data_IF_789441438563
#
_entry.id   IF_789441438563
#
_cell.length_a   1.000
_cell.length_b   1.000
_cell.length_c   1.000
_cell.angle_alpha   90.00
_cell.angle_beta   90.00
_cell.angle_gamma   90.00
#
_symmetry.space_group_name_H-M   'P 1'
#
loop_
_entity.id
_entity.type
_entity.pdbx_description
1 polymer ?
#
# COMPACT_ATOMS: atom_id res chain seq x y z
N UNK A 1 -25.42 -16.55 -3.69
CA UNK A 1 -24.41 -15.92 -3.92
C UNK A 1 -24.30 -15.33 -2.99
N UNK A 2 -23.00 -14.61 -2.58
CA UNK A 2 -22.73 -13.75 -1.02
C UNK A 2 -22.45 -12.61 -2.05
N UNK A 3 -23.15 -11.77 -1.56
CA UNK A 3 -22.71 -9.97 -1.86
C UNK A 3 -21.89 -9.64 -0.63
N UNK A 4 -20.81 -9.21 -1.62
CA UNK A 4 -19.68 -8.35 -0.82
C UNK A 4 -19.78 -6.92 -1.55
N UNK A 5 -19.83 -6.00 -0.33
CA UNK A 5 -19.66 -4.72 -0.49
C UNK A 5 -18.15 -4.88 -0.35
N UNK A 6 -17.35 -3.94 -1.25
CA UNK A 6 -15.61 -3.30 -0.80
C UNK A 6 -15.83 -1.87 -0.62
N UNK A 7 -15.24 -1.25 0.06
CA UNK A 7 -15.01 -0.35 0.59
C UNK A 7 -13.76 0.60 0.21
N UNK A 8 -13.03 1.74 -0.60
CA UNK A 8 -11.79 1.63 -0.68
C UNK A 8 -11.72 3.41 -1.35
N UNK A 9 -10.87 3.90 -0.92
CA UNK A 9 -10.51 5.07 -1.54
C UNK A 9 -9.49 6.13 -1.36
N UNK A 10 -9.49 7.21 -1.57
CA UNK A 10 -8.55 8.16 -1.31
C UNK A 10 -7.18 8.03 -2.07
N UNK A 11 -6.43 6.95 -1.91
CA UNK A 11 -5.35 6.43 -2.47
C UNK A 11 -4.51 4.82 -3.03
N UNK A 12 -4.08 4.56 -3.72
CA UNK A 12 -3.51 3.23 -4.14
C UNK A 12 -3.68 2.51 -3.12
N UNK A 13 -3.07 2.60 -1.58
CA UNK A 13 -2.59 1.94 -0.34
C UNK A 13 -3.94 1.38 -0.17
N UNK A 14 -5.04 1.85 -0.37
CA UNK A 14 -6.64 1.49 0.29
C UNK A 14 -7.44 0.72 -1.03
N UNK A 15 -6.87 1.31 -1.97
CA UNK A 15 -7.58 0.49 -3.68
C UNK A 15 -7.30 -0.63 -4.07
N UNK A 16 -5.55 -0.64 -4.00
CA UNK A 16 -4.88 -2.16 -5.02
C UNK A 16 -5.11 -3.12 -3.80
N UNK A 17 -4.67 -3.42 -2.25
CA UNK A 17 -5.61 -4.37 -2.00
C UNK A 17 -6.99 -4.89 -2.08
N UNK A 18 -7.83 -4.04 -1.82
CA UNK A 18 -9.11 -3.80 -2.21
C UNK A 18 -9.28 -5.11 -3.41
N UNK A 19 -8.67 -3.96 -4.60
CA UNK A 19 -8.57 -5.40 -5.94
C UNK A 19 -8.73 -6.44 -5.76
N UNK A 20 -7.16 -6.96 -5.39
CA UNK A 20 -6.58 -7.92 -5.03
C UNK A 20 -7.49 -8.57 -4.07
N UNK A 21 -8.08 -8.28 -3.04
CA UNK A 21 -9.13 -8.79 -2.32
C UNK A 21 -10.20 -9.50 -3.45
N UNK A 22 -10.76 -8.76 -4.02
CA UNK A 22 -11.83 -9.07 -5.37
C UNK A 22 -11.50 -10.13 -6.17
N UNK A 23 -10.11 -9.95 -6.12
CA UNK A 23 -9.96 -11.41 -7.29
C UNK A 23 -9.87 -12.44 -6.29
N UNK A 24 -9.50 -12.91 -5.28
CA UNK A 24 -10.06 -13.97 -4.42
C UNK A 24 -11.60 -13.74 -4.50
N UNK A 25 -12.25 -13.15 -3.62
CA UNK A 25 -13.37 -13.08 -3.25
C UNK A 25 -14.34 -13.81 -5.01
N UNK A 26 -13.75 -13.32 -5.81
CA UNK A 26 -14.66 -13.86 -7.28
C UNK A 26 -14.04 -15.65 -7.82
N UNK A 27 -13.10 -15.88 -7.35
CA UNK A 27 -12.49 -17.50 -7.56
C UNK A 27 -13.85 -18.01 -6.28
N UNK A 28 -14.07 -17.32 -5.17
CA UNK A 28 -14.80 -17.75 -4.10
C UNK A 28 -16.62 -17.83 -4.50
N UNK A 29 -16.36 -17.71 -5.66
CA UNK A 29 -18.06 -16.94 -5.97
C UNK A 29 -19.30 -15.74 -5.48
N UNK A 30 -18.10 -14.62 -4.93
CA UNK A 30 -18.70 -13.84 -4.62
C UNK A 30 -19.34 -12.99 -5.87
N UNK A 31 -20.58 -12.01 -5.28
CA UNK A 31 -21.08 -11.20 -6.05
C UNK A 31 -20.91 -9.84 -5.80
N UNK A 32 -19.41 -8.82 -6.23
CA UNK A 32 -18.80 -7.72 -5.55
C UNK A 32 -19.08 -6.51 -6.21
N UNK A 33 -18.88 -5.79 -5.53
CA UNK A 33 -19.32 -3.99 -5.56
C UNK A 33 -18.67 -3.33 -4.89
N UNK A 34 -17.42 -2.33 -5.47
CA UNK A 34 -16.40 -1.24 -4.81
C UNK A 34 -16.98 0.25 -5.03
N UNK A 35 -16.98 0.67 -3.79
CA UNK A 35 -17.63 2.03 -3.16
C UNK A 35 -16.22 2.53 -3.09
N UNK A 36 -16.54 3.61 -3.84
CA UNK A 36 -14.72 4.20 -3.90
C UNK A 36 -14.78 6.19 -3.85
N UNK A 37 -14.22 6.95 -4.01
CA UNK A 37 -14.35 8.12 -3.93
C UNK A 37 -13.52 8.47 -5.30
N UNK A 38 -13.80 9.78 -5.87
CA UNK A 38 -13.18 10.49 -6.91
C UNK A 38 -11.66 10.46 -7.14
N UNK A 39 -10.85 10.25 -5.93
CA UNK A 39 -9.68 9.91 -5.47
C UNK A 39 -9.42 7.99 -6.11
N UNK A 40 -9.93 7.51 -5.76
CA UNK A 40 -9.83 6.37 -5.73
C UNK A 40 -10.14 5.94 -7.38
N UNK A 41 -11.17 6.05 -8.06
CA UNK A 41 -11.76 5.58 -8.71
C UNK A 41 -10.54 5.87 -10.40
N UNK A 42 -9.22 6.72 -9.90
CA UNK A 42 -8.53 7.25 -10.59
C UNK A 42 -7.54 5.95 -10.78
N UNK A 43 -7.51 4.80 -9.86
CA UNK A 43 -6.81 3.57 -9.87
C UNK A 43 -7.18 2.36 -10.24
N UNK A 44 -8.83 2.81 -10.86
CA UNK A 44 -9.44 1.37 -11.20
C UNK A 44 -9.11 1.22 -12.59
N UNK A 45 -9.03 0.37 -13.46
CA UNK A 45 -9.20 -0.13 -14.56
C UNK A 45 -10.37 -0.53 -15.42
N UNK A 46 -10.44 -0.80 -16.34
CA UNK A 46 -12.12 -0.94 -17.09
C UNK A 46 -12.48 -2.62 -16.68
N UNK A 47 -11.79 -3.79 -16.34
CA UNK A 47 -11.62 -4.82 -15.95
C UNK A 47 -12.06 -5.38 -14.62
N UNK A 48 -12.17 -4.13 -13.86
CA UNK A 48 -12.31 -3.98 -12.35
C UNK A 48 -13.59 -4.62 -12.25
N UNK A 49 -13.60 -4.81 -10.67
CA UNK A 49 -15.74 -4.67 -10.61
C UNK A 49 -16.25 -3.67 -10.92
N UNK A 50 -17.62 -3.93 -10.44
CA UNK A 50 -18.65 -3.09 -10.93
C UNK A 50 -18.24 -1.90 -9.15
N UNK A 51 -18.62 -0.49 -9.74
CA UNK A 51 -18.32 0.48 -8.70
C UNK A 51 -18.84 1.44 -8.57
N UNK A 52 -18.92 1.93 -7.47
CA UNK A 52 -20.00 3.56 -7.39
C UNK A 52 -18.69 4.19 -6.39
N UNK A 53 -19.17 5.43 -7.45
CA UNK A 53 -18.37 6.73 -6.56
C UNK A 53 -19.30 7.61 -5.80
N UNK A 54 -18.98 7.61 -4.05
CA UNK A 54 -19.60 7.85 -3.08
C UNK A 54 -18.90 9.48 -2.91
N UNK A 55 -19.49 10.86 -2.52
CA UNK A 55 -19.03 11.63 -2.24
C UNK A 55 -18.36 11.55 -0.63
N UNK A 56 -16.75 11.01 -0.43
CA UNK A 56 -16.23 11.41 0.67
C UNK A 56 -15.79 13.02 0.85
N UNK A 57 -16.71 13.82 1.89
CA UNK A 57 -16.12 15.06 2.46
C UNK A 57 -14.99 14.73 3.61
N UNK A 58 -13.89 15.42 3.35
CA UNK A 58 -12.97 15.66 4.65
C UNK A 58 -13.15 16.52 5.39
N UNK A 59 -13.55 16.37 6.66
CA UNK A 59 -14.01 17.66 7.63
C UNK A 59 -12.81 18.48 7.34
N UNK A 60 -12.43 19.41 7.39
CA UNK A 60 -11.17 20.31 7.05
C UNK A 60 -11.98 21.44 8.10
N UNK A 61 -11.27 21.98 9.06
CA UNK A 61 -11.82 22.97 9.46
C UNK A 61 -11.17 23.39 11.19
N UNK A 62 -10.55 24.22 11.81
CA UNK A 62 -10.96 24.14 13.56
C UNK A 62 -11.68 24.99 13.85
N UNK A 63 -12.30 25.74 13.59
CA UNK A 63 -13.42 26.60 14.00
C UNK A 63 -15.09 26.13 14.24
N UNK A 64 -15.45 25.93 15.44
CA UNK A 64 -16.93 25.51 15.74
C UNK A 64 -17.63 25.47 14.83
N UNK A 65 -18.25 26.58 13.73
CA UNK A 65 -18.86 26.54 12.99
C UNK A 65 -18.48 25.55 11.71
N UNK A 66 -17.44 24.95 11.67
CA UNK A 66 -16.57 24.41 10.47
C UNK A 66 -16.85 22.94 10.90
N UNK A 67 -16.49 22.67 12.29
CA UNK A 67 -17.16 21.05 12.86
C UNK A 67 -18.37 20.56 13.06
N UNK A 68 -19.29 21.78 13.14
CA UNK A 68 -20.84 21.21 13.04
C UNK A 68 -21.62 20.83 11.20
N UNK A 69 -20.45 21.84 10.41
CA UNK A 69 -20.96 21.27 9.14
C UNK A 69 -20.36 19.92 8.78
N UNK A 70 -18.98 19.67 9.13
CA UNK A 70 -18.25 18.44 9.34
C UNK A 70 -19.43 17.67 9.62
N UNK A 71 -19.80 17.34 10.55
CA UNK A 71 -20.47 16.33 11.51
C UNK A 71 -21.81 16.51 10.31
N UNK A 72 -22.38 17.10 9.89
CA UNK A 72 -23.54 17.44 8.65
C UNK A 72 -23.38 16.34 8.00
N UNK A 73 -21.77 17.01 7.24
CA UNK A 73 -21.85 16.56 6.06
C UNK A 73 -21.64 14.54 6.40
N UNK A 74 -20.94 14.20 7.17
CA UNK A 74 -20.72 12.75 7.81
C UNK A 74 -22.38 12.14 7.78
N UNK A 75 -22.80 12.89 8.82
CA UNK A 75 -24.27 12.56 8.94
C UNK A 75 -25.48 12.29 7.72
N UNK A 76 -25.01 13.25 6.41
CA UNK A 76 -25.53 12.46 5.05
C UNK A 76 -25.36 12.02 4.07
N UNK A 77 -23.60 11.66 4.45
CA UNK A 77 -22.81 10.67 3.92
C UNK A 77 -23.01 9.33 4.52
N UNK A 78 -23.42 8.80 5.94
CA UNK A 78 -23.58 8.15 6.11
C UNK A 78 -24.87 7.53 5.85
N UNK A 79 -25.79 8.40 5.96
CA UNK A 79 -27.56 8.10 5.51
C UNK A 79 -27.42 7.80 4.01
N UNK A 80 -26.84 8.54 2.96
CA UNK A 80 -26.55 8.30 1.62
C UNK A 80 -26.27 6.75 1.25
N UNK A 81 -25.31 6.21 2.32
CA UNK A 81 -24.36 4.82 2.62
C UNK A 81 -25.65 4.49 2.89
N UNK A 82 -26.42 4.25 4.05
CA UNK A 82 -27.57 3.31 4.35
C UNK A 82 -28.59 3.59 3.08
N UNK A 83 -28.76 3.90 2.77
CA UNK A 83 -29.95 4.00 1.23
C UNK A 83 -29.50 3.24 0.26
N UNK A 84 -28.18 3.57 -0.29
CA UNK A 84 -27.46 2.15 -0.96
C UNK A 84 -27.25 0.86 -0.54
N UNK A 85 -27.08 1.01 0.75
CA UNK A 85 -27.02 -0.59 1.23
C UNK A 85 -28.27 -1.65 1.76
N UNK A 86 -29.57 -1.02 1.95
CA UNK A 86 -30.94 -1.08 1.94
C UNK A 86 -31.44 -1.30 0.38
N UNK A 87 -31.07 -0.86 -0.13
CA UNK A 87 -30.56 -1.25 -2.11
C UNK A 87 -30.37 -2.25 -2.18
N UNK A 88 -29.08 -2.18 -1.80
CA UNK A 88 -28.02 -3.85 -2.38
C UNK A 88 -28.21 -4.54 -1.80
N UNK A 89 -28.46 -4.80 -0.31
CA UNK A 89 -28.07 -5.89 0.99
C UNK A 89 -27.35 -6.46 0.62
N UNK A 90 -26.28 -6.01 0.83
CA UNK A 90 -25.06 -7.30 0.73
C UNK A 90 -25.10 -7.35 2.13
N UNK A 91 -24.54 -9.15 2.06
CA UNK A 91 -24.34 -10.06 3.47
C UNK A 91 -22.96 -9.84 4.24
N UNK A 92 -22.40 -8.84 3.50
CA UNK A 92 -21.29 -8.42 4.50
C UNK A 92 -20.50 -7.18 3.58
N UNK A 93 -19.87 -6.04 4.66
CA UNK A 93 -19.26 -5.10 4.07
C UNK A 93 -17.61 -5.03 4.56
N UNK A 94 -17.03 -4.53 3.66
CA UNK A 94 -14.88 -4.81 3.99
C UNK A 94 -14.81 -3.34 4.16
N UNK A 95 -14.60 -2.72 5.46
CA UNK A 95 -13.94 -1.66 4.95
C UNK A 95 -12.40 -1.42 4.92
N UNK A 96 -11.53 -0.88 3.76
CA UNK A 96 -9.86 -1.23 3.55
C UNK A 96 -9.19 0.64 4.29
N UNK A 97 -10.29 0.82 4.91
CA UNK A 97 -9.48 2.43 5.86
C UNK A 97 -10.23 3.33 5.29
N UNK A 98 -8.83 4.48 5.68
CA UNK A 98 -9.27 5.76 4.74
C UNK A 98 -10.71 6.48 4.97
N UNK A 99 -10.17 7.60 5.00
CA UNK A 99 -11.89 8.53 5.22
C UNK A 99 -13.06 7.87 4.39
N UNK A 100 -12.74 7.76 2.82
CA UNK A 100 -13.73 6.83 2.00
C UNK A 100 -14.79 5.62 3.23
N UNK A 101 -14.17 5.43 3.28
CA UNK A 101 -14.25 3.81 4.15
C UNK A 101 -15.60 4.05 5.39
N UNK A 102 -15.07 5.42 6.00
CA UNK A 102 -16.03 5.72 6.98
C UNK A 102 -17.03 5.86 6.99
N UNK A 103 -18.15 6.09 6.23
CA UNK A 103 -19.61 6.33 6.11
C UNK A 103 -20.23 5.36 6.05
N UNK A 104 -19.44 4.64 4.71
CA UNK A 104 -20.30 3.09 4.79
C UNK A 104 -20.30 1.82 5.64
N UNK A 105 -19.16 2.00 6.46
CA UNK A 105 -18.92 1.20 7.55
C UNK A 105 -19.39 1.27 8.59
N UNK A 106 -19.60 2.59 9.01
CA UNK A 106 -20.47 3.34 9.80
C UNK A 106 -22.11 3.33 9.49
N UNK A 107 -22.38 3.01 8.13
CA UNK A 107 -24.06 2.77 8.01
C UNK A 107 -24.14 1.17 8.15
N UNK A 108 -23.29 0.34 7.52
CA UNK A 108 -23.35 -0.77 7.57
C UNK A 108 -23.74 -1.49 9.10
N UNK A 109 -23.32 -0.51 9.92
CA UNK A 109 -22.93 -0.95 11.49
C UNK A 109 -24.42 -0.76 12.18
N UNK A 110 -25.20 0.35 11.54
CA UNK A 110 -26.27 1.01 12.09
C UNK A 110 -27.59 0.00 11.69
N UNK A 111 -26.97 -0.32 10.18
CA UNK A 111 -28.14 -1.40 9.60
C UNK A 111 -27.72 -2.87 10.14
N UNK A 112 -26.99 -3.58 10.87
CA UNK A 112 -26.87 -4.48 11.50
C UNK A 112 -25.90 -5.48 10.22
N UNK A 113 -25.31 -5.04 9.47
CA UNK A 113 -25.24 -5.47 8.23
C UNK A 113 -23.31 -5.68 8.49
N UNK A 114 -22.38 -7.49 8.53
CA UNK A 114 -21.58 -7.21 9.40
C UNK A 114 -20.22 -6.68 8.49
N UNK A 115 -19.70 -6.14 9.46
CA UNK A 115 -18.32 -5.24 9.07
C UNK A 115 -17.14 -5.69 9.56
N UNK A 116 -16.01 -6.18 8.60
CA UNK A 116 -14.70 -6.72 8.54
C UNK A 116 -14.20 -5.13 7.37
N UNK A 117 -13.05 -5.25 9.25
CA UNK A 117 -12.06 -3.88 8.52
C UNK A 117 -10.50 -4.22 8.16
N UNK A 118 -10.11 -4.12 7.57
CA UNK A 118 -8.65 -4.31 6.87
C UNK A 118 -8.10 -2.97 7.20
N UNK A 119 -6.47 -3.26 7.84
CA UNK A 119 -5.87 -2.25 8.74
C UNK A 119 -4.31 -2.81 7.81
N UNK A 120 -4.13 -1.59 6.67
CA UNK A 120 -3.00 -2.11 6.17
C UNK A 120 -1.07 -1.51 6.13
N UNK A 121 -1.56 -1.04 7.42
CA UNK A 121 -0.45 -0.16 8.48
C UNK A 121 0.12 -0.90 9.35
N UNK A 122 1.64 -0.55 10.03
CA UNK A 122 1.81 -1.26 11.26
C UNK A 122 1.17 -0.28 12.16
N UNK A 123 0.30 0.97 12.16
CA UNK A 123 -0.42 1.48 13.13
C UNK A 123 -1.95 1.70 12.88
N UNK A 124 -3.02 1.58 13.61
CA UNK A 124 -4.09 1.28 13.15
C UNK A 124 -4.99 2.40 13.26
N UNK A 125 -5.46 2.88 11.72
CA UNK A 125 -5.83 3.81 10.96
C UNK A 125 -7.13 4.75 12.14
N UNK A 126 -7.00 6.07 12.25
CA UNK A 126 -7.92 6.79 12.70
C UNK A 126 -9.31 6.13 12.34
N UNK A 127 -9.60 6.11 11.08
CA UNK A 127 -11.05 5.82 11.21
C UNK A 127 -11.20 4.35 11.49
N UNK A 128 -10.27 2.99 11.56
CA UNK A 128 -10.45 2.11 11.87
C UNK A 128 -10.61 1.66 13.00
N UNK A 129 -10.00 2.72 13.62
CA UNK A 129 -10.23 3.05 15.01
C UNK A 129 -11.39 3.38 15.59
N UNK A 130 -12.23 4.34 15.08
CA UNK A 130 -13.74 4.74 15.27
C UNK A 130 -14.94 3.34 14.79
N UNK A 131 -14.32 2.45 14.03
CA UNK A 131 -15.42 1.42 13.83
C UNK A 131 -14.78 0.54 14.13
N UNK A 132 -13.79 -0.44 14.95
CA UNK A 132 -13.34 -1.26 15.49
C UNK A 132 -14.72 -2.32 16.37
N UNK A 133 -15.21 -0.99 17.35
CA UNK A 133 -16.15 -1.59 18.18
C UNK A 133 -17.11 -2.32 17.40
N UNK A 134 -17.53 -1.68 16.47
CA UNK A 134 -18.65 -2.45 15.89
C UNK A 134 -18.60 -3.37 14.82
N UNK A 135 -17.35 -4.04 14.43
CA UNK A 135 -16.56 -4.61 13.29
C UNK A 135 -16.68 -6.09 13.96
N UNK A 136 -17.30 -7.21 13.39
CA UNK A 136 -17.16 -8.41 13.27
C UNK A 136 -15.81 -9.14 13.23
N UNK A 137 -15.04 -8.48 12.39
CA UNK A 137 -13.67 -9.02 12.89
C UNK A 137 -12.63 -8.18 12.10
N UNK A 138 -11.21 -7.48 12.34
CA UNK A 138 -10.40 -7.31 11.87
C UNK A 138 -9.10 -7.81 11.35
N UNK A 139 -8.76 -7.71 9.91
CA UNK A 139 -7.47 -7.80 9.36
C UNK A 139 -6.64 -7.33 9.65
N UNK A 140 -5.36 -7.75 9.67
CA UNK A 140 -4.17 -7.24 10.16
C UNK A 140 -2.83 -7.39 9.47
N UNK A 141 -2.42 -6.59 8.40
CA UNK A 141 -1.46 -6.58 7.63
C UNK A 141 0.03 -7.33 8.41
N UNK A 142 0.43 -6.07 9.44
CA UNK A 142 1.21 -6.60 10.37
C UNK A 142 0.89 -7.55 11.81
N UNK A 143 1.69 -8.11 12.15
CA UNK A 143 1.57 -8.83 13.53
C UNK A 143 1.48 -7.97 14.52
N UNK A 144 2.44 -7.04 15.27
CA UNK A 144 2.36 -5.88 15.78
C UNK A 144 1.59 -4.78 15.31
N UNK A 145 0.55 -4.67 15.40
CA UNK A 145 -0.17 -3.26 14.53
C UNK A 145 -0.17 -2.09 16.00
N UNK A 146 0.34 -1.42 16.08
CA UNK A 146 0.15 -0.43 16.77
C UNK A 146 -1.32 0.59 17.43
N UNK A 147 -1.53 0.66 18.40
CA UNK A 147 -2.93 1.86 18.78
C UNK A 147 -4.05 0.89 18.16
N UNK A 148 -4.07 -0.43 18.19
CA UNK A 148 -5.60 -1.55 18.29
C UNK A 148 -6.49 -1.36 19.12
N UNK A 149 -7.59 -0.90 19.03
CA UNK A 149 -8.03 -1.12 20.46
C UNK A 149 -8.28 -2.15 21.43
N UNK A 150 -8.38 -2.41 22.72
CA UNK A 150 -8.31 -3.55 23.16
C UNK A 150 -9.19 -4.32 22.72
N UNK A 151 -10.17 -5.68 23.35
CA UNK A 151 -11.28 -6.01 23.23
C UNK A 151 -12.14 -6.42 21.81
N UNK A 152 -10.71 -6.01 20.44
CA UNK A 152 -11.15 -5.89 19.43
C UNK A 152 -10.68 -7.53 18.79
N UNK A 153 -11.18 -8.38 18.61
CA UNK A 153 -10.86 -9.64 17.94
C UNK A 153 -10.06 -9.00 16.30
N UNK A 154 -9.17 -9.71 16.13
CA UNK A 154 -7.68 -9.10 15.37
C UNK A 154 -7.00 -10.54 14.46
N UNK A 155 -7.16 -10.94 13.08
CA UNK A 155 -6.93 -12.03 12.70
C UNK A 155 -5.64 -11.15 11.51
N UNK A 156 -4.08 -11.65 11.54
CA UNK A 156 -2.75 -11.08 10.88
C UNK A 156 -2.77 -11.73 9.50
N UNK A 157 -3.66 -11.88 8.28
CA UNK A 157 -3.90 -12.11 7.09
C UNK A 157 -2.88 -11.40 6.07
N UNK A 158 -2.03 -10.02 6.69
CA UNK A 158 -1.41 -9.47 5.69
C UNK A 158 -1.99 -8.48 4.81
N UNK A 159 -1.19 -8.03 3.99
CA UNK A 159 -1.62 -7.01 2.58
C UNK A 159 -1.92 -7.79 1.64
N UNK A 160 -2.94 -7.89 0.65
CA UNK A 160 -3.47 -8.42 -0.66
C UNK A 160 -2.32 -7.86 -1.37
N UNK A 161 -1.76 -8.60 -2.40
CA UNK A 161 -1.15 -8.34 -3.68
C UNK A 161 -1.71 -8.68 -4.51
N UNK A 162 -1.72 -8.00 -5.62
CA UNK A 162 -2.49 -8.87 -6.95
C UNK A 162 -1.23 -9.53 -7.47
N UNK A 163 -2.22 -10.41 -8.14
CA UNK A 163 -1.11 -11.95 -8.70
C UNK A 163 -0.47 -11.15 -10.12
N UNK A 164 0.79 -11.23 -9.93
CA UNK A 164 1.80 -10.84 -10.64
C UNK A 164 2.26 -11.80 -11.84
N UNK A 165 2.37 -11.88 -13.00
CA UNK A 165 2.76 -13.21 -14.22
C UNK A 165 4.03 -13.31 -13.58
N UNK A 166 4.86 -14.61 -13.85
CA UNK A 166 6.34 -15.00 -13.86
C UNK A 166 7.30 -14.45 -14.45
N UNK A 167 8.36 -14.08 -14.35
CA UNK A 167 9.05 -13.22 -15.05
C UNK A 167 10.34 -13.98 -14.49
N UNK A 168 11.09 -14.54 -15.64
CA UNK A 168 12.21 -15.30 -15.48
C UNK A 168 13.42 -13.89 -15.57
N UNK A 169 14.36 -14.12 -14.61
CA UNK A 169 15.48 -13.56 -14.00
C UNK A 169 16.36 -13.54 -15.30
N UNK A 170 16.81 -12.70 -16.25
CA UNK A 170 18.17 -12.64 -16.74
C UNK A 170 19.14 -13.18 -16.35
N UNK A 171 19.77 -14.15 -16.93
CA UNK A 171 21.21 -14.65 -16.78
C UNK A 171 22.17 -13.95 -17.27
N UNK A 172 22.12 -12.46 -16.77
CA UNK A 172 23.24 -11.44 -16.96
C UNK A 172 24.14 -11.63 -15.82
N UNK A 173 24.96 -10.56 -15.47
CA UNK A 173 25.84 -10.31 -14.60
C UNK A 173 25.28 -8.77 -13.74
N UNK A 174 23.95 -8.26 -14.62
CA UNK A 174 23.98 -6.76 -14.40
C UNK A 174 23.24 -7.02 -12.67
N UNK A 175 23.44 -6.04 -11.91
CA UNK A 175 22.76 -5.46 -10.74
C UNK A 175 21.30 -4.79 -11.09
N UNK A 176 19.90 -4.85 -10.58
CA UNK A 176 18.94 -4.37 -10.70
C UNK A 176 18.78 -3.40 -9.25
N UNK A 177 18.50 -2.11 -9.96
CA UNK A 177 17.97 -1.02 -8.91
C UNK A 177 16.37 -0.40 -9.13
N UNK A 178 15.68 -0.32 -8.41
CA UNK A 178 14.76 0.18 -8.58
C UNK A 178 14.39 1.47 -7.72
N UNK A 179 13.98 2.27 -8.25
CA UNK A 179 14.13 3.58 -7.14
C UNK A 179 12.22 3.87 -7.28
N UNK A 180 11.47 3.87 -6.53
CA UNK A 180 9.97 4.87 -6.63
C UNK A 180 9.72 5.01 -5.35
N UNK A 181 8.64 6.42 -5.27
CA UNK A 181 7.53 6.40 -4.32
C UNK A 181 6.31 6.00 -4.25
N UNK A 182 6.18 5.21 -4.49
CA UNK A 182 4.68 4.44 -4.89
C UNK A 182 3.75 5.47 -5.87
N UNK A 183 2.49 5.64 -5.57
CA UNK A 183 1.48 5.63 -7.04
C UNK A 183 1.06 7.15 -6.77
N UNK A 184 1.88 8.04 -5.82
CA UNK A 184 1.57 9.66 -5.55
C UNK A 184 2.98 10.28 -6.17
N UNK A 185 4.03 9.49 -6.32
CA UNK A 185 5.30 9.71 -6.17
C UNK A 185 6.01 10.87 -4.61
N UNK A 186 6.94 11.33 -4.87
CA UNK A 186 7.60 12.24 -3.95
C UNK A 186 8.84 13.03 -4.70
N UNK A 187 8.55 14.60 -4.11
CA UNK A 187 9.73 15.13 -5.09
C UNK A 187 10.99 14.80 -4.21
N UNK A 188 11.13 14.53 -3.25
CA UNK A 188 12.82 13.97 -2.97
C UNK A 188 13.33 13.20 -3.70
N UNK A 189 12.45 12.06 -4.55
CA UNK A 189 13.01 11.21 -4.80
C UNK A 189 13.10 11.78 -6.45
N UNK A 190 13.26 12.58 -6.81
CA UNK A 190 13.50 13.31 -8.08
C UNK A 190 15.16 13.89 -8.30
N UNK A 191 15.31 15.03 -8.61
CA UNK A 191 16.94 15.53 -8.92
C UNK A 191 17.27 15.20 -7.38
N UNK A 192 17.36 15.37 -5.97
CA UNK A 192 17.75 14.88 -4.94
C UNK A 192 18.14 14.02 -4.88
N UNK A 193 17.40 12.71 -4.65
CA UNK A 193 17.66 11.62 -4.54
C UNK A 193 18.96 11.24 -5.49
N UNK A 194 18.26 11.49 -6.66
CA UNK A 194 19.04 11.28 -8.34
C UNK A 194 20.50 11.70 -7.92
N UNK A 195 20.97 13.10 -6.93
CA UNK A 195 22.45 12.92 -7.14
C UNK A 195 23.67 12.53 -6.00
N UNK A 196 22.45 12.43 -4.99
CA UNK A 196 22.73 11.77 -3.83
C UNK A 196 23.03 10.30 -4.26
N UNK A 197 23.05 9.76 -5.52
CA UNK A 197 23.04 8.09 -5.50
C UNK A 197 23.91 8.21 -6.47
N UNK A 198 24.35 9.38 -7.45
CA UNK A 198 25.33 9.28 -8.57
C UNK A 198 26.70 8.94 -8.30
N UNK A 199 27.20 9.28 -6.99
CA UNK A 199 28.61 8.51 -6.58
C UNK A 199 28.92 7.15 -7.09
N UNK A 200 28.04 6.31 -6.65
CA UNK A 200 27.96 5.07 -6.42
C UNK A 200 27.36 4.36 -8.37
N UNK A 201 26.16 5.25 -8.52
CA UNK A 201 25.78 4.88 -9.80
C UNK A 201 27.12 4.84 -11.24
N UNK A 202 27.85 5.40 -10.57
CA UNK A 202 28.91 5.78 -11.58
C UNK A 202 30.34 5.14 -11.03
N UNK A 203 30.51 4.50 -10.41
CA UNK A 203 31.22 3.46 -9.88
C UNK A 203 31.18 2.26 -10.28
N UNK A 204 29.37 2.00 -10.93
CA UNK A 204 28.96 0.84 -11.47
C UNK A 204 28.07 0.88 -12.56
N UNK A 205 28.33 1.56 -13.55
CA UNK A 205 27.53 1.99 -14.57
C UNK A 205 27.78 1.42 -15.16
N UNK A 206 28.46 0.35 -15.50
CA UNK A 206 28.65 -1.00 -16.89
C UNK A 206 28.11 -2.32 -16.10
N UNK A 207 27.49 -2.68 -15.02
CA UNK A 207 26.79 -3.52 -14.54
C UNK A 207 25.49 -3.52 -13.70
N UNK A 208 24.80 -2.55 -14.08
CA UNK A 208 24.25 -1.74 -13.26
C UNK A 208 23.50 -1.49 -14.44
N UNK A 209 21.37 -1.90 -13.83
CA UNK A 209 20.23 -1.23 -14.32
C UNK A 209 19.18 -0.80 -13.55
N UNK A 210 18.91 0.36 -13.88
CA UNK A 210 18.59 1.44 -13.19
C UNK A 210 17.26 1.44 -13.67
N UNK A 211 15.81 1.54 -12.97
CA UNK A 211 14.95 1.53 -13.08
C UNK A 211 14.02 3.14 -11.95
N UNK A 212 13.70 3.91 -12.49
CA UNK A 212 13.52 5.17 -11.63
C UNK A 212 12.21 5.74 -11.72
N UNK A 213 11.29 5.45 -10.86
CA UNK A 213 9.85 6.46 -10.95
C UNK A 213 9.82 7.79 -10.51
N UNK A 214 9.74 8.76 -11.26
CA UNK A 214 9.71 10.03 -10.65
C UNK A 214 8.26 10.87 -11.08
N UNK A 215 8.42 11.75 -10.43
CA UNK A 215 6.90 12.73 -10.53
C UNK A 215 6.99 13.25 -12.28
N UNK A 216 5.92 13.63 -12.88
CA UNK A 216 5.92 14.38 -13.90
C UNK A 216 6.87 15.52 -14.13
N UNK A 217 7.05 16.55 -13.23
CA UNK A 217 7.83 17.73 -13.28
C UNK A 217 9.30 17.22 -13.50
N UNK A 218 9.79 16.24 -12.47
CA UNK A 218 10.95 15.94 -12.35
C UNK A 218 11.69 15.15 -13.58
N UNK A 219 10.74 14.90 -14.45
CA UNK A 219 11.23 13.15 -15.63
C UNK A 219 12.36 14.29 -16.45
N UNK A 220 12.16 15.28 -16.88
CA UNK A 220 13.47 15.93 -18.01
C UNK A 220 14.81 16.13 -17.00
N UNK A 221 14.64 16.59 -16.19
CA UNK A 221 16.08 16.52 -15.11
C UNK A 221 16.21 15.61 -14.47
N UNK A 222 15.93 14.76 -14.29
CA UNK A 222 16.04 13.53 -13.56
C UNK A 222 17.03 12.46 -15.21
N UNK A 223 16.43 12.37 -16.06
CA UNK A 223 16.79 11.74 -17.63
C UNK A 223 18.09 12.67 -17.87
N UNK A 224 18.04 13.87 -17.87
CA UNK A 224 19.13 14.72 -17.97
C UNK A 224 20.43 13.97 -17.30
N UNK A 225 20.23 14.15 -15.99
CA UNK A 225 21.52 13.62 -15.04
C UNK A 225 22.11 12.28 -15.17
N UNK A 226 20.72 11.60 -15.58
CA UNK A 226 21.73 10.13 -15.67
C UNK A 226 22.37 9.80 -17.36
N UNK A 227 21.79 10.55 -18.39
CA UNK A 227 22.34 10.87 -19.63
C UNK A 227 23.59 11.90 -19.69
N UNK A 228 23.94 12.49 -18.90
CA UNK A 228 25.51 13.40 -18.68
C UNK A 228 26.25 12.54 -18.18
N UNK A 229 25.48 11.80 -16.79
CA UNK A 229 26.61 10.90 -16.11
C UNK A 229 27.09 9.75 -17.24
N UNK A 230 26.35 9.45 -17.90
CA UNK A 230 26.59 7.90 -18.95
C UNK A 230 26.27 6.39 -18.06
N UNK A 231 24.79 6.71 -16.82
CA UNK A 231 24.68 5.67 -16.55
C UNK A 231 23.29 5.44 -17.20
N UNK A 232 22.98 4.04 -17.26
CA UNK A 232 22.18 3.38 -17.84
C UNK A 232 21.03 2.99 -17.10
N UNK A 233 20.21 3.95 -17.66
CA UNK A 233 18.62 4.39 -16.47
C UNK A 233 17.05 4.19 -17.27
N UNK A 234 16.00 3.50 -16.90
CA UNK A 234 14.59 3.82 -17.63
C UNK A 234 14.43 4.97 -16.59
N UNK A 235 13.56 6.04 -16.98
CA UNK A 235 12.95 6.89 -15.97
C UNK A 235 11.83 7.13 -16.81
N UNK A 236 10.90 7.17 -16.08
CA UNK A 236 9.48 7.22 -16.21
C UNK A 236 8.39 7.67 -15.10
N UNK A 237 7.58 8.40 -15.05
CA UNK A 237 6.58 9.02 -14.15
C UNK A 237 5.63 8.08 -13.86
N UNK A 238 5.15 6.90 -14.35
CA UNK A 238 4.36 5.11 -13.96
C UNK A 238 5.28 4.26 -14.58
N UNK A 239 5.34 3.01 -14.14
CA UNK A 239 6.03 1.38 -14.36
C UNK A 239 4.33 0.96 -14.30
N UNK A 240 3.55 0.75 -15.42
CA UNK A 240 2.76 -0.25 -15.57
C UNK A 240 2.88 -1.70 -15.27
N UNK A 241 4.13 -1.94 -15.68
CA UNK A 241 4.80 -3.24 -15.13
C UNK A 241 6.17 -3.47 -13.93
N UNK A 242 5.77 -2.20 -13.28
CA UNK A 242 6.08 -2.40 -11.77
C UNK A 242 6.41 -3.36 -11.02
N UNK A 243 5.38 -4.89 -10.73
CA UNK A 243 5.29 -5.63 -9.78
C UNK A 243 6.27 -6.99 -10.75
N UNK A 244 6.30 -6.90 -12.10
CA UNK A 244 7.30 -7.71 -13.00
C UNK A 244 8.74 -7.68 -12.67
N UNK A 245 9.17 -5.80 -12.78
CA UNK A 245 10.17 -5.63 -12.94
C UNK A 245 10.83 -6.15 -11.02
N UNK A 246 10.38 -5.78 -10.17
CA UNK A 246 10.12 -6.00 -8.83
C UNK A 246 10.59 -7.53 -8.10
N UNK A 247 10.33 -8.77 -9.16
CA UNK A 247 10.30 -9.76 -9.19
C UNK A 247 11.67 -9.98 -9.46
N UNK A 248 12.75 -9.42 -10.73
CA UNK A 248 14.19 -9.04 -10.87
C UNK A 248 14.95 -8.24 -10.09
N UNK A 249 14.26 -7.48 -9.63
CA UNK A 249 15.06 -6.23 -8.52
C UNK A 249 15.97 -6.79 -7.69
N UNK A 250 17.64 -6.34 -7.51
CA UNK A 250 17.93 -6.73 -6.61
C UNK A 250 17.91 -5.88 -5.24
N UNK A 251 17.86 -4.78 -5.26
CA UNK A 251 17.81 -3.51 -4.59
C UNK A 251 16.80 -2.75 -4.75
N UNK A 252 15.93 -2.42 -4.11
CA UNK A 252 14.71 -1.18 -4.16
C UNK A 252 14.99 0.13 -2.79
N UNK A 253 15.15 1.14 -3.97
CA UNK A 253 14.83 2.04 -2.57
C UNK A 253 13.78 2.95 -3.09
N UNK A 254 12.67 2.87 -2.02
CA UNK A 254 11.35 3.25 -1.81
C UNK A 254 10.87 3.94 -0.36
N UNK A 255 9.48 4.42 -0.94
CA UNK A 255 9.27 4.80 0.57
C UNK A 255 8.32 3.85 1.24
N UNK A 256 8.09 3.59 2.39
CA UNK A 256 7.41 2.58 2.96
C UNK A 256 5.99 2.12 3.20
N UNK A 257 5.18 2.56 1.98
CA UNK A 257 3.90 2.67 1.96
C UNK A 257 3.55 0.68 1.88
N UNK A 258 2.02 0.81 2.83
CA UNK A 258 1.95 -0.65 2.84
C UNK A 258 1.91 -1.30 1.74
N UNK A 259 1.38 -1.23 0.59
CA UNK A 259 1.43 -1.86 -0.24
C UNK A 259 2.73 -2.01 -0.71
N UNK A 260 3.68 -1.16 -0.89
CA UNK A 260 4.61 -1.37 -0.93
C UNK A 260 5.54 -2.56 -0.50
N UNK A 261 5.28 -2.36 0.84
CA UNK A 261 5.90 -3.15 2.14
C UNK A 261 5.66 -4.49 1.32
N UNK A 262 4.35 -4.67 1.62
CA UNK A 262 4.01 -5.99 0.69
C UNK A 262 4.36 -6.61 -0.46
N UNK A 263 4.31 -5.59 -1.77
CA UNK A 263 5.17 -6.11 -2.38
C UNK A 263 6.55 -6.98 -2.75
N UNK A 264 7.65 -5.48 -2.07
CA UNK A 264 8.57 -5.67 -1.80
C UNK A 264 8.83 -7.06 -1.04
N UNK A 265 8.13 -6.96 0.09
CA UNK A 265 8.23 -8.80 1.04
C UNK A 265 8.50 -10.01 0.06
N UNK A 266 6.55 -9.98 -0.65
CA UNK A 266 6.07 -10.74 -1.53
C UNK A 266 7.60 -11.30 -2.83
N UNK A 267 7.99 -10.37 -3.34
CA UNK A 267 8.95 -10.94 -4.15
C UNK A 267 10.40 -11.06 -3.65
N UNK A 268 10.51 -10.80 -2.30
CA UNK A 268 12.07 -10.82 -1.42
C UNK A 268 12.97 -9.77 -2.42
N UNK A 269 12.71 -8.56 -2.04
CA UNK A 269 13.33 -7.76 -2.60
C UNK A 269 14.19 -6.52 -1.43
N UNK A 270 15.85 -6.66 -1.59
CA UNK A 270 16.10 -6.17 -0.62
C UNK A 270 15.89 -4.45 -0.69
N UNK A 271 15.56 -3.71 0.51
CA UNK A 271 15.12 -2.70 0.31
C UNK A 271 15.95 -1.43 1.39
N UNK A 272 16.16 -0.57 1.10
CA UNK A 272 16.59 0.75 1.41
C UNK A 272 14.95 1.89 1.70
N UNK A 273 14.67 1.72 3.41
CA UNK A 273 13.42 2.89 2.73
C UNK A 273 13.46 3.79 3.11
N UNK A 274 13.15 4.85 2.59
CA UNK A 274 13.12 6.67 2.68
C UNK A 274 11.63 6.97 3.33
N UNK A 275 11.36 6.38 4.42
CA UNK A 275 9.46 7.29 4.76
C UNK A 275 9.53 8.64 4.12
N UNK A 276 8.17 8.70 3.84
CA UNK A 276 7.74 10.26 4.14
C UNK A 276 7.73 10.64 5.48
N UNK A 277 8.35 12.21 5.67
CA UNK A 277 8.40 12.75 6.74
C UNK A 277 6.85 12.90 7.15
N UNK A 278 6.68 12.87 8.51
CA UNK A 278 5.73 13.81 8.85
C UNK A 278 4.21 13.63 8.79
N UNK A 279 3.88 12.83 8.93
CA UNK A 279 2.71 12.43 8.37
C UNK A 279 1.48 11.67 10.21
N UNK A 280 0.84 12.66 10.36
CA UNK A 280 -0.33 12.68 10.61
C UNK A 280 -0.22 11.35 12.14
N UNK A 281 0.48 10.40 11.53
CA UNK A 281 0.27 9.02 12.20
C UNK A 281 1.80 8.11 12.12
N UNK A 282 3.04 8.90 11.62
CA UNK A 282 4.47 8.20 10.93
C UNK A 282 4.47 7.12 10.62
N UNK A 283 2.73 6.73 9.64
CA UNK A 283 2.82 5.07 9.29
C UNK A 283 3.83 4.49 8.38
N UNK A 284 4.57 5.57 7.58
CA UNK A 284 5.58 4.44 6.89
C UNK A 284 7.23 4.36 7.78
N UNK A 285 7.38 5.76 8.68
CA UNK A 285 8.19 5.03 9.35
C UNK A 285 8.30 3.98 10.16
N UNK A 286 6.73 3.72 11.36
CA UNK A 286 6.57 2.70 11.76
C UNK A 286 6.15 0.99 10.72
N UNK A 287 5.88 1.09 9.25
CA UNK A 287 6.26 0.28 8.60
C UNK A 287 7.26 -0.28 8.27
N UNK A 288 8.58 0.49 7.96
CA UNK A 288 9.76 0.11 7.72
C UNK A 288 10.43 0.04 8.77
N UNK A 289 10.09 0.17 9.64
CA UNK A 289 10.80 -0.05 11.77
C UNK A 289 10.48 -1.75 11.69
N UNK A 290 8.81 -2.22 11.08
CA UNK A 290 9.04 -3.17 11.22
C UNK A 290 9.56 -4.39 10.40
N UNK A 291 10.21 -4.07 9.09
CA UNK A 291 11.48 -4.53 8.31
C UNK A 291 12.36 -4.29 9.08
N UNK A 292 12.66 -3.55 9.30
CA UNK A 292 14.29 -3.40 10.00
C UNK A 292 14.74 -3.86 11.06
N UNK A 293 13.71 -4.09 11.92
CA UNK A 293 13.75 -5.15 13.49
C UNK A 293 13.96 -6.91 13.31
N UNK A 294 13.88 -6.95 12.10
CA UNK A 294 13.93 -8.17 11.26
C UNK A 294 15.14 -8.84 10.54
N UNK A 295 15.84 -7.74 9.91
CA UNK A 295 16.87 -7.39 9.42
C UNK A 295 16.75 -7.69 7.82
N UNK A 296 15.42 -7.66 6.85
CA UNK A 296 14.95 -7.64 5.89
C UNK A 296 14.95 -6.21 5.37
N UNK A 297 15.24 -4.85 5.91
CA UNK A 297 15.70 -3.94 4.78
C UNK A 297 16.43 -2.97 6.00
N UNK A 298 16.67 -2.09 5.21
CA UNK A 298 17.20 -0.29 5.77
C UNK A 298 16.35 0.44 6.05
N UNK A 299 17.03 1.22 6.71
CA UNK A 299 15.77 2.80 6.57
C UNK A 299 16.84 4.20 6.86
N UNK A 300 16.69 4.87 5.99
CA UNK A 300 17.45 6.32 6.38
C UNK A 300 16.25 7.58 6.15
N UNK A 301 16.09 7.89 7.52
CA UNK A 301 14.88 9.41 7.40
C UNK A 301 15.28 10.84 6.53
N UNK A 302 14.31 11.06 5.89
CA UNK A 302 14.79 12.01 4.86
C UNK A 302 14.45 13.48 5.67
N UNK A 303 14.14 13.81 6.54
CA UNK A 303 14.15 14.87 7.57
C UNK A 303 15.79 14.91 7.80
N UNK A 304 16.27 14.18 8.56
CA UNK A 304 17.95 13.89 8.96
C UNK A 304 18.55 13.05 7.99
N UNK A 305 18.49 13.22 6.37
CA UNK A 305 19.36 12.90 5.18
C UNK A 305 20.47 12.59 5.29
N UNK A 306 20.73 11.29 5.51
CA UNK A 306 22.19 10.84 5.78
C UNK A 306 22.77 10.38 4.55
N UNK A 307 23.32 10.35 3.58
CA UNK A 307 23.49 10.18 2.42
C UNK A 307 24.33 9.44 1.93
N UNK A 308 25.84 9.27 2.93
CA UNK A 308 26.98 8.14 3.40
C UNK A 308 26.23 7.28 4.09
N UNK A 309 25.12 7.19 4.77
CA UNK A 309 24.50 5.89 5.41
C UNK A 309 23.60 5.71 4.23
N UNK A 310 22.68 6.06 3.43
CA UNK A 310 22.07 5.94 2.40
C UNK A 310 22.94 4.98 0.71
N UNK A 311 24.23 5.31 1.05
CA UNK A 311 24.92 4.99 0.05
C UNK A 311 25.72 3.45 0.75
N UNK A 312 26.29 3.83 1.78
CA UNK A 312 26.71 2.85 2.82
C UNK A 312 26.32 1.28 2.41
N UNK A 313 24.55 1.65 2.84
CA UNK A 313 23.44 0.13 2.55
C UNK A 313 23.48 -0.39 1.39
N UNK A 314 23.09 1.08 0.31
CA UNK A 314 23.08 -0.06 -0.86
C UNK A 314 24.15 -0.68 -1.35
N UNK A 315 25.72 -0.04 -0.93
CA UNK A 315 26.85 -0.18 -1.51
C UNK A 315 27.12 -2.29 -1.24
N UNK A 316 26.34 -2.09 0.34
CA UNK A 316 26.97 -3.41 0.44
C UNK A 316 25.80 -4.69 0.10
N UNK A 317 24.82 -4.32 0.02
CA UNK A 317 23.85 -4.80 -0.75
C UNK A 317 24.24 -5.48 -1.83
N UNK A 318 25.01 -4.28 -2.91
CA UNK A 318 24.93 -4.85 -4.47
C UNK A 318 26.97 -5.39 -4.14
N UNK A 319 27.92 -5.39 -3.39
CA UNK A 319 29.23 -6.08 -3.08
C UNK A 319 29.11 -7.17 -2.71
N UNK A 320 28.26 -7.50 -1.46
CA UNK A 320 28.32 -8.63 -0.89
C UNK A 320 27.23 -9.39 -0.96
N UNK A 321 27.17 -10.18 -2.04
CA UNK A 321 26.64 -11.48 -2.60
C UNK A 321 25.29 -12.29 -1.63
N UNK A 322 26.39 -12.80 -0.06
CA UNK A 322 26.04 -13.69 0.85
C UNK A 322 24.59 -12.26 1.70
N UNK A 323 25.37 -11.06 1.85
CA UNK A 323 24.50 -10.04 2.90
C UNK A 323 23.10 -9.71 1.90
N UNK A 324 23.36 -9.65 0.36
CA UNK A 324 22.12 -9.75 -0.37
C UNK A 324 20.86 -10.61 -0.06
N UNK A 325 21.84 -12.26 -0.06
CA UNK A 325 20.64 -12.81 0.13
C UNK A 325 20.43 -13.25 1.27
N UNK A 326 20.92 -12.89 2.65
CA UNK A 326 20.55 -12.74 3.69
C UNK A 326 19.31 -11.47 3.93
N UNK A 327 19.27 -10.73 3.62
CA UNK A 327 18.47 -9.73 3.89
C UNK A 327 17.09 -10.06 2.65
N UNK A 328 17.15 -10.55 1.68
CA UNK A 328 16.20 -11.14 0.55
C UNK A 328 15.34 -12.14 1.54
N UNK A 329 16.23 -13.43 2.32
CA UNK A 329 15.28 -14.27 2.49
C UNK A 329 15.16 -13.93 3.57
N UNK A 330 15.34 -13.22 4.69
CA UNK A 330 14.64 -12.04 5.63
C UNK A 330 13.42 -11.17 5.09
N UNK A 331 13.69 -10.74 4.19
CA UNK A 331 12.10 -10.27 3.43
C UNK A 331 11.36 -10.96 3.25
N UNK A 332 11.43 -12.45 2.42
CA UNK A 332 10.54 -13.03 1.89
C UNK A 332 9.68 -14.00 3.01
N UNK A 333 10.80 -14.54 4.62
CA UNK A 333 10.15 -14.65 5.37
C UNK A 333 9.03 -13.80 6.20
N UNK A 334 8.99 -12.31 5.90
CA UNK A 334 7.84 -12.16 6.36
C UNK A 334 7.02 -11.87 5.36
N UNK A 335 6.75 -12.51 4.09
CA UNK A 335 5.72 -12.26 3.42
C UNK A 335 4.40 -12.74 3.79
N UNK A 336 3.92 -12.58 2.89
CA UNK A 336 2.40 -13.11 3.12
C UNK A 336 1.66 -13.42 1.79
N UNK A 337 2.24 -14.99 1.24
CA UNK A 337 1.27 -14.85 -0.44
C UNK A 337 -0.13 -15.40 -1.01
N UNK A 338 -0.61 -15.66 0.72
CA UNK A 338 -1.65 -16.12 0.78
C UNK A 338 -2.96 -15.04 1.28
N UNK A 339 -2.37 -13.83 1.63
CA UNK A 339 -3.09 -12.39 2.27
C UNK A 339 -4.65 -12.57 1.62
N UNK A 340 -4.12 -12.34 0.11
CA UNK A 340 -5.65 -12.18 -0.62
C UNK A 340 -6.64 -13.48 -0.19
N UNK A 341 -6.51 -14.98 -0.10
CA UNK A 341 -7.42 -16.05 0.00
C UNK A 341 -7.95 -15.60 1.69
N UNK A 342 -6.73 -15.52 2.43
CA UNK A 342 -6.71 -15.51 3.86
C UNK A 342 -8.13 -14.46 4.17
N UNK A 343 -7.76 -12.95 3.84
CA UNK A 343 -8.81 -12.40 4.00
C UNK A 343 -10.33 -12.38 3.63
N UNK A 344 -10.40 -13.04 1.86
CA UNK A 344 -11.80 -13.37 1.63
C UNK A 344 -12.13 -14.80 2.59
N UNK A 345 -11.64 -15.71 3.11
CA UNK A 345 -11.77 -16.75 3.75
C UNK A 345 -12.86 -15.97 5.02
N UNK A 346 -12.21 -14.95 6.08
CA UNK A 346 -12.55 -14.36 6.74
C UNK A 346 -13.73 -13.78 6.65
N UNK A 347 -13.56 -12.62 5.12
CA UNK A 347 -14.88 -12.01 4.90
C UNK A 347 -16.12 -13.18 4.85
N UNK A 348 -15.88 -14.34 4.26
CA UNK A 348 -17.21 -15.03 4.06
C UNK A 348 -17.23 -15.79 5.15
N UNK A 349 -16.43 -15.95 6.16
CA UNK A 349 -16.83 -16.75 7.49
C UNK A 349 -18.14 -16.02 8.19
N UNK A 350 -17.60 -14.45 7.94
CA UNK A 350 -18.44 -13.29 8.71
C UNK A 350 -19.99 -13.29 8.15
N UNK A 351 -20.12 -13.78 7.30
CA UNK A 351 -21.78 -14.10 6.15
C UNK A 351 -22.72 -15.02 7.34
N UNK A 352 -23.37 -14.65 7.86
CA UNK A 352 -24.36 -15.63 8.88
C UNK A 352 -25.20 -16.62 7.84
N UNK A 353 -25.89 -17.63 7.94
CA UNK A 353 -26.30 -18.67 7.40
C UNK A 353 -28.05 -18.23 7.45
N UNK A 354 -28.25 -17.72 5.90
CA UNK A 354 -29.36 -17.62 5.39
C UNK A 354 -30.52 -18.57 6.15
N UNK A 355 -31.22 -18.31 7.09
CA UNK A 355 -32.37 -19.21 7.28
C UNK A 355 -33.74 -18.95 6.44
#
# INVERSE_FOLDING_TARGET
>A
MTRVVLVAGGTGGHVFPALATAEALKLAGAELMLLTDRRGKRYLGEEDIPHMVMSASTPTGSSGMSKLKALFWVAFAVLTAMLFLLRHRPDVLVGFGGYPAFAPCKAAQLLSIPVVLHEQNAIFGRANRRLAAGAKAVALSFAKTRGLPEGVTAHVVGNPVRPTPDVARPMDAMRRVTIFAGSQGASFFGPELTKALMPLFLERKDNLEIWHQVRQEDLDEVQKLYLNAGVHATVAVFFKDLPQRLKITDVAIARAGASTVAELTLFGVASVFVPLPGGLDAQQSINAEALVAQAGAFMVDQHDFDEEKLLGHIRKLLEEPSHLQEVRAAMKDMAKPHAGSELSDLILSQVGERE
#
